data_IF_592114918907
#
_entry.id   IF_592114918907
#
_cell.length_a   1.000
_cell.length_b   1.000
_cell.length_c   1.000
_cell.angle_alpha   90.00
_cell.angle_beta   90.00
_cell.angle_gamma   90.00
#
_symmetry.space_group_name_H-M   'P 1'
#
loop_
_entity.id
_entity.type
_entity.pdbx_description
1 polymer ?
#
# COMPACT_ATOMS: atom_id res chain seq x y z
N UNK A 1 4.81 -4.31 -10.27
CA UNK A 1 4.18 -2.74 -10.44
C UNK A 1 5.18 -1.95 -10.08
N UNK A 2 5.63 -1.14 -11.11
CA UNK A 2 6.46 0.20 -11.07
C UNK A 2 5.96 1.07 -9.82
N UNK A 3 6.86 1.20 -9.17
CA UNK A 3 6.82 1.86 -7.47
C UNK A 3 7.75 3.60 -7.96
N UNK A 4 6.69 4.50 -8.05
CA UNK A 4 7.66 5.77 -8.48
C UNK A 4 8.32 6.50 -7.41
N UNK A 5 8.14 6.07 -6.39
CA UNK A 5 9.03 6.79 -4.82
C UNK A 5 8.74 5.76 -3.48
N UNK A 6 10.02 5.38 -3.25
CA UNK A 6 10.27 4.59 -1.94
C UNK A 6 9.99 5.55 -0.81
N UNK A 7 10.96 6.84 -0.76
CA UNK A 7 10.55 7.59 0.39
C UNK A 7 9.71 7.66 1.77
N UNK A 8 7.68 7.62 0.91
CA UNK A 8 7.32 7.45 1.31
C UNK A 8 7.00 5.92 2.42
N UNK A 9 7.31 5.15 2.20
CA UNK A 9 7.66 4.06 2.51
C UNK A 9 8.54 4.01 4.02
N UNK A 10 10.08 5.01 3.37
CA UNK A 10 10.57 4.84 4.78
C UNK A 10 10.75 5.71 5.35
N UNK A 11 9.91 6.82 5.16
CA UNK A 11 9.60 7.96 6.26
C UNK A 11 8.80 7.49 6.95
N UNK A 12 7.18 6.69 6.83
CA UNK A 12 6.18 6.60 7.22
C UNK A 12 6.69 5.40 8.61
N UNK A 13 7.49 4.51 7.84
CA UNK A 13 8.36 3.32 8.71
C UNK A 13 9.49 3.71 10.22
N UNK A 14 9.92 5.19 9.53
CA UNK A 14 10.10 5.92 10.50
C UNK A 14 9.51 6.35 11.55
N UNK A 15 8.36 6.95 11.14
CA UNK A 15 7.46 7.56 12.23
C UNK A 15 6.62 6.66 12.65
N UNK A 16 6.18 5.28 12.60
CA UNK A 16 5.38 4.61 12.92
C UNK A 16 6.22 3.25 13.41
N UNK A 17 6.92 3.07 13.92
CA UNK A 17 8.12 2.25 14.32
C UNK A 17 7.09 0.58 14.56
N UNK A 18 6.04 1.01 14.99
CA UNK A 18 5.05 -0.27 15.40
C UNK A 18 4.85 -1.12 14.42
N UNK A 19 4.47 -0.57 12.98
CA UNK A 19 3.72 -0.71 11.74
C UNK A 19 5.15 -0.78 10.62
N UNK A 20 6.23 0.16 10.93
CA UNK A 20 7.23 -0.53 9.83
C UNK A 20 7.78 -1.83 9.42
N UNK A 21 7.32 -2.59 9.95
CA UNK A 21 6.97 -3.82 8.87
C UNK A 21 5.95 -4.19 8.28
N UNK A 22 5.07 -3.64 8.55
CA UNK A 22 3.66 -4.20 7.91
C UNK A 22 4.19 -3.06 6.32
N UNK A 23 4.86 -2.15 6.94
CA UNK A 23 4.92 -0.78 5.46
C UNK A 23 5.78 -1.52 4.89
N UNK A 24 7.14 -2.17 5.15
CA UNK A 24 8.60 -2.79 4.48
C UNK A 24 7.96 -3.89 3.55
N UNK A 25 6.74 -4.79 4.25
CA UNK A 25 6.09 -5.78 3.59
C UNK A 25 4.91 -5.35 2.34
N UNK A 26 3.96 -4.49 2.82
CA UNK A 26 3.63 -3.34 1.62
C UNK A 26 4.07 -2.96 0.43
N UNK A 27 5.36 -2.54 0.60
CA UNK A 27 6.13 -1.97 -0.52
C UNK A 27 7.04 -3.12 -1.39
N UNK A 28 7.46 -4.44 -0.43
CA UNK A 28 7.45 -5.35 -0.88
C UNK A 28 6.76 -6.40 -1.79
N UNK A 29 5.69 -6.44 -1.37
CA UNK A 29 4.83 -7.21 -2.26
C UNK A 29 3.83 -6.25 -3.35
N UNK A 30 3.67 -5.25 -3.50
CA UNK A 30 4.07 -3.93 -4.89
C UNK A 30 4.98 -4.19 -5.40
N UNK A 31 6.21 -4.11 -4.96
CA UNK A 31 7.14 -4.13 -6.03
C UNK A 31 7.40 -5.43 -6.74
N UNK A 32 7.49 -6.38 -6.00
CA UNK A 32 7.50 -7.72 -6.73
C UNK A 32 6.24 -8.50 -7.43
N UNK A 33 5.13 -7.67 -7.33
CA UNK A 33 3.69 -8.37 -7.94
C UNK A 33 3.30 -7.20 -8.93
N UNK A 34 2.54 -7.73 -10.35
CA UNK A 34 2.62 -7.27 -11.24
C UNK A 34 0.78 -7.27 -10.90
N UNK A 35 0.24 -6.14 -11.34
CA UNK A 35 -1.29 -6.04 -10.67
C UNK A 35 -1.70 -5.57 -12.29
N UNK A 36 -2.72 -6.15 -13.19
CA UNK A 36 -3.12 -5.47 -14.30
C UNK A 36 -4.60 -4.86 -14.36
N UNK A 37 -5.19 -5.43 -13.26
CA UNK A 37 -6.41 -4.43 -12.67
C UNK A 37 -6.22 -4.24 -11.34
N UNK A 38 -7.56 -3.27 -10.66
CA UNK A 38 -7.82 -2.89 -9.40
C UNK A 38 -8.33 -4.60 -8.06
N UNK A 39 -8.93 -5.44 -9.43
CA UNK A 39 -9.57 -6.98 -8.89
C UNK A 39 -8.88 -7.84 -8.87
N UNK A 40 -7.59 -8.21 -9.40
CA UNK A 40 -6.52 -8.89 -9.04
C UNK A 40 -5.63 -7.93 -7.66
N UNK A 41 -5.59 -6.95 -7.49
CA UNK A 41 -5.21 -6.20 -6.44
C UNK A 41 -5.72 -6.45 -5.49
N UNK A 42 -7.30 -6.78 -5.37
CA UNK A 42 -8.00 -6.74 -4.43
C UNK A 42 -7.63 -8.73 -4.02
N UNK A 43 -6.63 -9.56 -4.96
CA UNK A 43 -6.90 -10.68 -4.39
C UNK A 43 -5.69 -10.48 -3.20
N UNK A 44 -4.68 -9.67 -3.57
CA UNK A 44 -3.42 -9.55 -2.65
C UNK A 44 -3.97 -8.49 -1.05
N UNK A 45 -4.79 -7.55 -1.85
CA UNK A 45 -4.98 -6.52 -0.48
C UNK A 45 -7.03 -6.96 -0.25
N UNK A 46 -7.42 -7.33 0.26
CA UNK A 46 -9.19 -7.50 0.06
C UNK A 46 -9.36 -6.71 0.78
N UNK A 47 -8.80 -5.28 1.50
CA UNK A 47 -9.55 -4.47 1.91
C UNK A 47 -9.23 -3.33 0.97
N UNK A 48 -8.97 -3.36 -0.18
CA UNK A 48 -8.30 -2.27 -0.77
C UNK A 48 -9.97 -1.09 -1.36
N UNK A 49 -9.71 0.08 -1.15
CA UNK A 49 -10.92 0.59 -1.50
C UNK A 49 -10.93 1.86 -2.74
N UNK A 50 -11.17 2.22 -2.82
CA UNK A 50 -11.42 3.55 -4.27
C UNK A 50 -11.39 4.76 -3.45
N UNK A 51 -10.15 5.87 -3.92
CA UNK A 51 -10.46 6.72 -3.34
C UNK A 51 -11.21 8.00 -4.20
N UNK A 52 -12.42 8.24 -3.71
CA UNK A 52 -13.57 8.30 -3.97
C UNK A 52 -13.40 10.12 -5.09
N UNK A 53 -12.17 10.80 -4.74
CA UNK A 53 -11.81 11.68 -4.94
C UNK A 53 -10.86 12.79 -5.70
N UNK A 54 -9.94 11.06 -6.30
CA UNK A 54 -9.30 11.23 -7.17
C UNK A 54 -9.11 10.02 -8.30
N UNK A 55 -9.53 10.23 -9.63
CA UNK A 55 -9.68 9.15 -10.47
C UNK A 55 -7.97 7.89 -10.40
N UNK A 56 -7.89 7.03 -10.59
CA UNK A 56 -7.25 5.64 -9.88
C UNK A 56 -6.19 5.77 -8.98
N UNK A 57 -6.76 6.45 -7.71
CA UNK A 57 -6.37 6.70 -6.36
C UNK A 57 -6.59 5.41 -5.33
N UNK A 58 -6.05 4.61 -4.83
CA UNK A 58 -6.54 3.55 -3.74
C UNK A 58 -6.00 3.51 -2.90
N UNK A 59 -7.23 2.89 -1.55
CA UNK A 59 -6.68 3.43 -0.24
C UNK A 59 -6.36 1.43 -0.04
N UNK A 60 -5.24 1.60 0.67
CA UNK A 60 -4.43 0.31 1.10
C UNK A 60 -4.88 0.24 2.96
N UNK A 61 -4.97 -0.44 3.14
CA UNK A 61 -4.84 -1.11 5.19
C UNK A 61 -3.30 -1.76 5.42
N UNK A 62 -2.70 -1.11 6.46
CA UNK A 62 -1.48 -1.34 6.94
C UNK A 62 -1.33 -1.45 8.74
N UNK A 63 -0.89 -2.61 8.88
CA UNK A 63 -0.61 -2.76 10.29
C UNK A 63 -1.46 -2.82 11.16
N UNK A 64 -2.75 -3.87 10.69
CA UNK A 64 -3.84 -4.19 11.12
C UNK A 64 -5.04 -3.20 11.75
N UNK A 65 -4.70 -2.34 10.46
CA UNK A 65 -5.68 -0.99 9.98
C UNK A 65 -5.32 0.40 10.67
N UNK A 66 -4.29 -0.03 11.79
CA UNK A 66 -3.55 1.36 12.04
C UNK A 66 -3.55 2.87 11.03
N UNK A 67 -2.88 2.15 9.98
CA UNK A 67 -2.55 3.37 8.80
C UNK A 67 -3.25 3.08 7.84
N UNK A 68 -3.57 3.83 6.22
CA UNK A 68 -4.37 4.10 5.19
C UNK A 68 -2.96 4.63 4.36
N UNK A 69 -2.90 3.76 3.41
CA UNK A 69 -1.72 4.38 2.50
C UNK A 69 -2.42 4.61 1.50
N UNK A 70 -2.49 5.74 0.66
CA UNK A 70 -3.31 6.65 -0.82
C UNK A 70 -2.14 6.53 -2.09
#
# INVERSE_FOLDING_TARGET
MHIISKAPFEESARKYPNDALALQALYRVIKETDFSTPEEMRTAFPNLDNFKYRNKWYVLDVGGNNLRVI
#
